data_IF_539283482666
#
_entry.id   IF_539283482666
#
_cell.length_a   1.000
_cell.length_b   1.000
_cell.length_c   1.000
_cell.angle_alpha   90.00
_cell.angle_beta   90.00
_cell.angle_gamma   90.00
#
_symmetry.space_group_name_H-M   'P 1'
#
loop_
_entity.id
_entity.type
_entity.pdbx_description
1 polymer ?
#
# COMPACT_ATOMS: atom_id res chain seq x y z
N UNK A 1 -29.94 7.86 -9.99
CA UNK A 1 -28.80 6.79 -9.64
C UNK A 1 -28.74 6.34 -10.89
N UNK A 2 -27.07 6.38 -11.92
CA UNK A 2 -27.06 5.49 -12.74
C UNK A 2 -26.66 4.28 -12.47
N UNK A 3 -27.43 3.10 -12.89
CA UNK A 3 -26.88 1.86 -12.98
C UNK A 3 -26.01 1.27 -13.91
N UNK A 4 -24.71 1.09 -13.63
CA UNK A 4 -23.61 0.98 -14.23
C UNK A 4 -24.17 -0.61 -14.64
N UNK A 5 -24.15 -0.75 -15.68
CA UNK A 5 -24.90 -2.07 -15.91
C UNK A 5 -23.44 -3.03 -16.19
N UNK A 6 -23.14 -4.43 -15.29
CA UNK A 6 -22.92 -5.25 -15.13
C UNK A 6 -22.06 -5.62 -16.81
N UNK A 7 -21.28 -4.94 -16.93
CA UNK A 7 -20.16 -5.64 -18.30
C UNK A 7 -19.81 -7.20 -17.64
N UNK A 8 -19.83 -8.13 -18.15
CA UNK A 8 -19.36 -9.70 -17.75
C UNK A 8 -18.03 -9.55 -18.08
N UNK A 9 -17.02 -9.82 -17.39
CA UNK A 9 -15.22 -9.77 -17.44
C UNK A 9 -15.14 -10.45 -18.49
N UNK A 10 -14.54 -10.08 -19.42
CA UNK A 10 -14.11 -10.76 -21.15
C UNK A 10 -12.91 -11.63 -20.44
N UNK A 11 -11.88 -11.11 -19.30
CA UNK A 11 -10.89 -11.36 -18.96
C UNK A 11 -10.69 -12.11 -17.90
N UNK A 12 -10.20 -13.68 -17.91
CA UNK A 12 -10.00 -14.67 -17.46
C UNK A 12 -9.40 -14.41 -15.77
N UNK A 13 -8.60 -13.22 -16.20
CA UNK A 13 -7.71 -12.76 -14.80
C UNK A 13 -8.36 -11.67 -13.86
N UNK A 14 -9.65 -11.04 -14.43
CA UNK A 14 -10.27 -10.39 -14.32
C UNK A 14 -11.64 -11.48 -12.93
N UNK A 15 -12.02 -12.41 -13.86
CA UNK A 15 -12.66 -13.49 -13.29
C UNK A 15 -12.02 -13.81 -11.88
N UNK A 16 -10.74 -14.37 -12.21
CA UNK A 16 -10.27 -15.04 -10.93
C UNK A 16 -10.22 -13.91 -9.78
N UNK A 17 -10.09 -12.36 -9.80
CA UNK A 17 -9.87 -11.73 -9.08
C UNK A 17 -11.14 -11.16 -8.96
N UNK A 18 -12.80 -11.03 -9.34
CA UNK A 18 -14.17 -11.45 -8.74
C UNK A 18 -13.88 -12.43 -7.92
N UNK A 19 -13.65 -13.59 -8.20
CA UNK A 19 -13.71 -14.67 -7.23
C UNK A 19 -12.87 -14.45 -6.01
N UNK A 20 -11.81 -13.94 -5.76
CA UNK A 20 -10.90 -13.71 -4.55
C UNK A 20 -12.09 -12.67 -3.26
N UNK A 21 -12.81 -11.42 -4.55
CA UNK A 21 -13.56 -10.33 -3.42
C UNK A 21 -14.71 -11.57 -2.90
N UNK A 22 -15.31 -12.85 -3.73
CA UNK A 22 -16.14 -13.10 -3.39
C UNK A 22 -15.97 -14.31 -2.07
N UNK A 23 -14.53 -14.61 -2.01
CA UNK A 23 -13.91 -15.46 -0.40
C UNK A 23 -13.94 -14.30 0.69
N UNK A 24 -13.80 -13.07 0.46
CA UNK A 24 -13.60 -11.90 1.76
C UNK A 24 -14.88 -11.88 2.37
N UNK A 25 -14.79 -12.53 3.56
CA UNK A 25 -15.30 -12.26 4.76
C UNK A 25 -16.04 -11.22 5.54
N UNK A 26 -16.43 -10.09 5.68
CA UNK A 26 -17.18 -8.92 6.20
C UNK A 26 -17.93 -9.40 7.34
N UNK A 27 -17.19 -8.92 8.87
CA UNK A 27 -17.58 -8.46 9.65
C UNK A 27 -18.12 -7.07 10.58
N UNK A 28 -19.18 -6.90 10.72
CA UNK A 28 -19.62 -5.58 11.73
C UNK A 28 -20.00 -4.79 10.36
N UNK A 29 -19.84 -4.91 9.35
CA UNK A 29 -19.87 -3.81 8.21
C UNK A 29 -21.32 -3.82 7.93
N UNK A 30 -22.42 -2.37 7.63
CA UNK A 30 -23.49 -2.33 7.45
C UNK A 30 -23.18 -2.29 6.35
N UNK A 31 -24.23 -2.55 5.27
CA UNK A 31 -24.56 -2.84 3.92
C UNK A 31 -24.19 -1.93 2.76
N UNK A 32 -24.10 -0.79 3.42
CA UNK A 32 -22.96 0.71 2.30
C UNK A 32 -21.91 0.61 2.97
N UNK A 33 -21.15 0.20 3.67
CA UNK A 33 -19.81 0.13 3.91
C UNK A 33 -18.90 -0.78 3.22
N UNK A 34 -19.70 -1.97 3.23
CA UNK A 34 -19.34 -3.01 2.72
C UNK A 34 -19.17 -2.56 1.29
N UNK A 35 -20.26 -2.05 0.52
CA UNK A 35 -20.20 -1.75 -0.88
C UNK A 35 -19.20 -1.19 -1.06
N UNK A 36 -18.82 -0.05 -0.37
CA UNK A 36 -17.44 1.03 -0.74
C UNK A 36 -16.52 0.38 -0.40
N UNK A 37 -15.83 -0.46 0.78
CA UNK A 37 -14.47 -0.64 0.61
C UNK A 37 -14.99 -2.12 -0.18
N UNK A 38 -15.72 -3.08 -0.57
CA UNK A 38 -15.66 -3.94 -1.85
C UNK A 38 -15.59 -3.67 -3.28
N UNK A 39 -15.43 -2.33 -3.37
CA UNK A 39 -15.62 -1.39 -4.31
C UNK A 39 -13.99 -1.34 -4.19
N UNK A 40 -13.44 -0.20 -3.19
CA UNK A 40 -12.03 0.05 -3.14
C UNK A 40 -11.20 -1.05 -3.41
N UNK A 41 -11.48 -2.26 -2.70
CA UNK A 41 -10.57 -3.67 -3.31
C UNK A 41 -10.52 -3.85 -4.42
N UNK A 42 -12.04 -3.60 -5.17
CA UNK A 42 -11.80 -4.26 -6.75
C UNK A 42 -10.81 -2.76 -7.42
N UNK A 43 -11.31 -1.65 -7.43
CA UNK A 43 -10.60 -0.59 -8.23
C UNK A 43 -8.99 -0.71 -7.65
N UNK A 44 -8.31 -1.12 -6.07
CA UNK A 44 -6.95 -0.86 -5.85
C UNK A 44 -6.23 -1.86 -6.74
N UNK A 45 -6.24 -2.76 -7.27
CA UNK A 45 -5.61 -3.60 -8.12
C UNK A 45 -4.46 -4.74 -7.56
N UNK A 46 -4.55 -4.38 -6.15
CA UNK A 46 -3.72 -5.22 -5.66
C UNK A 46 -4.44 -6.50 -5.51
N UNK A 47 -3.27 -7.66 -5.53
CA UNK A 47 -3.86 -9.10 -5.10
C UNK A 47 -4.61 -9.24 -3.83
N UNK A 48 -5.57 -10.00 -3.88
CA UNK A 48 -6.24 -10.14 -2.72
C UNK A 48 -6.07 -11.70 -1.78
N UNK A 49 -5.20 -12.36 -2.60
CA UNK A 49 -5.16 -13.88 -2.40
C UNK A 49 -4.83 -13.85 -0.52
N UNK A 50 -4.33 -13.12 -0.06
CA UNK A 50 -3.76 -13.18 1.36
C UNK A 50 -4.54 -12.44 2.14
N UNK A 51 -5.85 -11.84 1.48
CA UNK A 51 -6.91 -10.94 2.45
C UNK A 51 -8.29 -12.53 2.71
N UNK A 52 -8.32 -12.61 3.68
CA UNK A 52 -9.80 -13.70 4.25
C UNK A 52 -10.77 -12.80 5.12
N UNK A 53 -10.20 -11.94 5.83
CA UNK A 53 -11.31 -11.40 6.40
C UNK A 53 -10.90 -9.83 6.38
N UNK A 54 -11.96 -9.09 6.76
CA UNK A 54 -12.00 -7.75 6.79
C UNK A 54 -13.12 -7.23 7.99
N UNK A 55 -13.05 -7.37 9.56
CA UNK A 55 -13.39 -6.57 10.26
C UNK A 55 -13.32 -5.04 10.62
N UNK A 56 -14.97 -5.15 11.06
CA UNK A 56 -14.87 -4.06 11.73
C UNK A 56 -15.27 -3.58 13.63
N UNK A 57 -14.05 -3.35 13.78
CA UNK A 57 -13.89 -3.70 15.59
C UNK A 57 -14.23 -2.54 16.28
N UNK A 58 -15.78 -2.55 16.84
CA UNK A 58 -16.05 -1.61 17.53
C UNK A 58 -15.55 -1.88 19.22
N UNK A 59 -13.68 -2.06 19.13
CA UNK A 59 -13.33 -1.56 20.55
C UNK A 59 -13.49 -0.31 20.67
N UNK A 60 -14.50 -0.36 21.48
CA UNK A 60 -14.27 1.17 21.87
C UNK A 60 -13.56 1.11 23.21
N UNK A 61 -12.28 1.49 22.80
CA UNK A 61 -11.14 2.26 23.16
C UNK A 61 -11.68 3.45 24.12
N UNK A 62 -11.94 3.21 25.58
CA UNK A 62 -11.79 4.25 26.34
C UNK A 62 -11.26 5.22 26.30
N UNK A 63 -11.47 5.87 25.62
CA UNK A 63 -10.66 7.75 25.71
C UNK A 63 -9.99 7.67 26.34
N UNK A 64 -8.66 7.72 25.79
CA UNK A 64 -6.84 8.30 26.54
C UNK A 64 -5.65 7.59 25.89
N UNK A 65 -6.02 6.75 24.70
CA UNK A 65 -4.68 6.60 24.51
C UNK A 65 -3.99 7.03 22.63
N UNK A 66 -3.84 8.14 22.59
CA UNK A 66 -3.82 8.85 21.00
C UNK A 66 -2.83 8.24 20.16
N UNK A 67 -2.55 6.65 20.44
CA UNK A 67 -1.74 6.01 19.40
C UNK A 67 -2.51 4.67 19.05
N UNK A 68 -3.84 4.41 19.22
CA UNK A 68 -4.52 3.76 18.19
C UNK A 68 -4.88 3.87 17.36
N UNK A 69 -4.24 2.59 15.95
CA UNK A 69 -3.91 2.76 14.93
C UNK A 69 -5.34 2.75 14.14
N UNK A 70 -5.86 3.53 13.35
CA UNK A 70 -6.76 3.44 12.63
C UNK A 70 -7.83 2.26 12.04
N UNK A 71 -6.23 1.27 11.13
CA UNK A 71 -6.26 0.05 10.51
C UNK A 71 -5.58 -1.18 11.19
N UNK A 72 -5.41 -2.03 10.94
CA UNK A 72 -4.19 -2.93 10.89
C UNK A 72 -4.57 -3.76 9.97
N UNK A 73 -3.19 -4.58 9.47
CA UNK A 73 -3.76 -5.80 8.86
C UNK A 73 -2.74 -7.24 9.98
N UNK A 74 -3.70 -7.70 10.36
CA UNK A 74 -3.22 -8.82 10.82
C UNK A 74 -3.01 -10.15 9.90
N UNK A 75 -1.82 -10.54 9.67
CA UNK A 75 -1.18 -11.59 8.64
C UNK A 75 -1.47 -13.09 9.23
N UNK A 76 -1.50 -13.20 10.12
CA UNK A 76 -2.04 -14.31 11.03
C UNK A 76 -3.20 -15.42 10.37
N UNK A 77 -3.91 -14.12 11.18
CA UNK A 77 -5.49 -14.63 10.45
C UNK A 77 -5.67 -13.83 8.67
N UNK A 78 -5.05 -13.12 8.58
CA UNK A 78 -5.05 -12.61 6.84
C UNK A 78 -6.45 -11.68 6.81
N UNK A 79 -6.44 -11.05 7.90
CA UNK A 79 -7.48 -10.02 8.44
C UNK A 79 -7.15 -8.22 8.53
N UNK A 80 -7.75 -7.25 7.75
CA UNK A 80 -7.48 -5.96 7.50
C UNK A 80 -8.70 -5.48 8.99
N UNK A 81 -8.23 -5.54 10.38
CA UNK A 81 -8.94 -4.53 11.08
C UNK A 81 -9.34 -3.37 11.29
N UNK A 82 -10.59 -2.57 10.83
CA UNK A 82 -10.28 -1.53 10.95
C UNK A 82 -11.52 -1.29 12.51
N UNK A 83 -10.56 0.21 12.90
CA UNK A 83 -11.21 0.45 14.07
C UNK A 83 -12.33 2.08 14.31
N UNK A 84 -12.93 2.12 15.62
CA UNK A 84 -13.97 3.49 15.41
C UNK A 84 -13.48 4.57 14.84
N UNK A 85 -11.86 5.23 14.72
CA UNK A 85 -11.34 6.24 13.93
C UNK A 85 -11.73 6.25 12.71
N UNK A 86 -11.43 5.29 11.92
CA UNK A 86 -11.88 4.93 10.37
C UNK A 86 -13.50 5.28 10.42
N UNK A 87 -14.18 4.94 10.98
CA UNK A 87 -15.60 5.71 10.36
C UNK A 87 -15.95 7.12 10.25
N UNK A 88 -14.59 7.61 11.17
CA UNK A 88 -14.90 9.41 10.98
C UNK A 88 -14.01 9.85 10.17
N UNK A 89 -13.24 9.42 9.07
CA UNK A 89 -12.69 9.58 7.98
C UNK A 89 -12.85 10.00 6.96
N UNK A 90 -12.48 11.17 6.29
CA UNK A 90 -13.16 11.44 5.23
C UNK A 90 -12.71 10.59 4.11
N UNK A 91 -13.96 10.62 2.81
CA UNK A 91 -13.36 9.28 1.63
C UNK A 91 -11.82 9.28 1.51
N UNK A 92 -11.89 10.16 0.72
CA UNK A 92 -10.18 10.02 0.48
C UNK A 92 -9.12 9.37 1.40
N UNK A 93 -9.54 10.15 2.84
CA UNK A 93 -7.99 8.98 3.71
C UNK A 93 -8.63 7.85 3.88
N UNK A 94 -10.15 7.44 3.81
CA UNK A 94 -10.68 6.03 3.93
C UNK A 94 -9.74 5.09 2.62
N UNK A 95 -9.86 5.76 1.64
CA UNK A 95 -8.93 5.02 0.39
C UNK A 95 -7.48 4.85 0.70
N UNK A 96 -6.70 5.97 1.36
CA UNK A 96 -5.31 5.86 1.83
C UNK A 96 -5.30 4.51 2.21
N UNK A 97 -5.96 4.87 3.78
CA UNK A 97 -5.65 3.65 5.03
C UNK A 97 -5.85 2.32 3.95
N UNK A 98 -7.25 1.97 3.04
CA UNK A 98 -7.78 0.68 2.59
C UNK A 98 -6.20 0.37 1.93
N UNK A 99 -5.58 1.05 1.07
CA UNK A 99 -4.04 0.95 0.31
C UNK A 99 -3.23 0.44 0.94
N UNK A 100 -2.86 1.59 2.12
CA UNK A 100 -1.98 1.20 3.12
C UNK A 100 -2.27 -0.47 3.78
N UNK A 101 -3.21 -0.98 4.37
CA UNK A 101 -3.48 -1.95 4.84
C UNK A 101 -3.03 -3.35 3.87
N UNK A 102 -4.18 -2.90 2.61
CA UNK A 102 -3.58 -4.13 1.81
C UNK A 102 -2.08 -4.14 1.30
N UNK A 103 -1.24 -3.12 1.02
CA UNK A 103 -0.30 -3.30 0.67
C UNK A 103 0.68 -3.93 1.70
N UNK A 104 0.57 -4.37 3.03
CA UNK A 104 1.27 -5.43 4.27
C UNK A 104 0.67 -6.65 3.59
N UNK A 105 -0.68 -6.74 2.98
CA UNK A 105 -0.88 -8.36 2.78
C UNK A 105 -0.11 -9.09 0.74
N UNK A 106 0.50 -8.11 0.51
CA UNK A 106 1.40 -8.21 -1.06
C UNK A 106 3.21 -7.55 -0.70
N UNK A 107 3.02 -7.43 1.04
CA UNK A 107 4.77 -7.75 1.69
C UNK A 107 5.63 -8.20 1.09
N UNK A 108 7.26 -7.84 0.38
CA UNK A 108 7.97 -8.90 -0.13
C UNK A 108 8.30 -9.85 1.14
N UNK A 109 8.59 -9.17 2.25
CA UNK A 109 8.88 -9.96 3.33
C UNK A 109 8.25 -11.06 3.69
N UNK A 110 7.01 -11.54 2.95
CA UNK A 110 6.61 -12.60 3.47
C UNK A 110 6.78 -13.65 2.38
N UNK A 111 7.35 -14.87 2.60
CA UNK A 111 7.46 -15.71 1.51
C UNK A 111 6.72 -16.14 0.59
N UNK A 112 5.57 -16.59 1.01
CA UNK A 112 4.01 -16.99 0.28
C UNK A 112 3.66 -15.95 -0.87
N UNK A 113 4.50 -14.50 -0.79
CA UNK A 113 4.02 -13.95 -1.93
C UNK A 113 4.78 -13.57 -2.97
N UNK A 114 5.95 -14.82 -3.13
CA UNK A 114 6.80 -14.70 -4.14
C UNK A 114 6.19 -15.01 -5.70
N UNK A 115 5.05 -15.95 -5.33
CA UNK A 115 4.38 -16.09 -6.84
C UNK A 115 3.32 -14.86 -7.20
N UNK A 116 3.10 -13.95 -6.49
CA UNK A 116 2.72 -12.54 -6.62
C UNK A 116 4.34 -11.49 -7.61
N UNK A 117 5.27 -11.48 -7.28
CA UNK A 117 6.35 -11.07 -8.01
C UNK A 117 7.03 -12.04 -9.00
N UNK A 118 6.34 -12.95 -9.48
CA UNK A 118 6.90 -14.12 -10.54
C UNK A 118 7.55 -14.95 -9.92
N UNK A 119 8.77 -14.87 -9.20
CA UNK A 119 9.60 -15.50 -8.15
C UNK A 119 9.91 -15.30 -7.35
N UNK A 120 10.94 -15.63 -6.60
CA UNK A 120 11.26 -16.09 -5.18
C UNK A 120 12.59 -15.07 -5.15
N UNK A 121 13.42 -14.80 -6.24
CA UNK A 121 14.05 -14.26 -6.70
C UNK A 121 13.65 -12.35 -6.97
N UNK A 122 12.44 -12.55 -7.23
CA UNK A 122 12.06 -11.06 -7.44
C UNK A 122 11.27 -10.62 -6.54
N UNK A 123 11.16 -11.45 -5.58
CA UNK A 123 10.62 -10.89 -4.15
C UNK A 123 11.40 -10.52 -3.42
N UNK A 124 12.52 -11.18 -3.30
CA UNK A 124 13.71 -10.92 -2.62
C UNK A 124 14.47 -9.36 -3.37
N UNK A 125 14.58 -9.31 -4.62
CA UNK A 125 14.55 -8.05 -5.19
C UNK A 125 14.33 -6.81 -4.61
N UNK A 126 12.34 -6.93 -4.13
CA UNK A 126 11.25 -6.01 -4.14
C UNK A 126 11.72 -5.55 -2.70
N UNK A 127 12.00 -6.38 -1.67
CA UNK A 127 12.52 -7.07 -0.34
C UNK A 127 13.54 -5.74 -0.27
N UNK A 128 14.87 -5.85 -0.51
CA UNK A 128 16.04 -5.17 -0.77
C UNK A 128 15.76 -3.97 -1.46
N UNK A 129 14.66 -3.18 -2.24
CA UNK A 129 14.39 -2.14 -2.47
C UNK A 129 13.97 -1.42 -1.59
N UNK A 130 12.42 -1.96 -0.90
CA UNK A 130 12.56 -1.71 0.56
C UNK A 130 13.18 -0.86 1.41
N UNK A 131 14.14 -2.15 2.05
CA UNK A 131 14.92 -1.94 2.92
C UNK A 131 15.71 -0.64 2.56
N UNK A 132 16.47 -0.79 1.38
CA UNK A 132 17.47 0.52 0.57
C UNK A 132 16.53 1.60 1.02
N UNK A 133 15.08 1.76 0.76
CA UNK A 133 14.19 2.98 0.58
C UNK A 133 14.30 3.32 2.05
N UNK A 134 13.86 2.45 3.44
CA UNK A 134 13.90 2.44 4.28
C UNK A 134 15.23 3.28 4.93
N UNK A 135 16.19 2.70 4.85
CA UNK A 135 17.66 3.23 4.95
C UNK A 135 17.63 4.84 4.56
N UNK A 136 16.53 5.50 2.87
CA UNK A 136 17.13 6.42 2.83
C UNK A 136 16.36 7.48 3.15
N UNK A 137 15.14 7.06 3.58
CA UNK A 137 14.49 7.70 4.59
C UNK A 137 15.00 8.54 5.79
N UNK A 138 15.54 7.26 6.23
CA UNK A 138 16.03 7.63 8.18
C UNK A 138 17.14 8.56 7.70
N UNK A 139 17.65 8.65 6.67
CA UNK A 139 19.20 9.45 6.60
C UNK A 139 19.35 10.42 5.49
N UNK A 140 17.85 10.66 4.56
CA UNK A 140 17.88 11.78 3.64
C UNK A 140 15.80 12.13 3.44
N UNK A 141 15.41 12.03 4.26
CA UNK A 141 14.45 12.77 4.89
C UNK A 141 12.88 11.65 4.73
N UNK A 142 12.17 11.47 5.29
CA UNK A 142 10.62 10.80 5.38
C UNK A 142 9.58 11.23 4.24
N UNK A 143 8.96 10.02 3.76
CA UNK A 143 8.01 10.51 3.07
C UNK A 143 6.92 11.04 3.51
N UNK A 144 6.66 11.19 5.14
CA UNK A 144 5.56 11.18 5.15
C UNK A 144 5.49 11.62 7.51
N UNK A 145 4.83 12.37 7.99
CA UNK A 145 5.18 12.30 9.36
C UNK A 145 5.14 10.98 10.17
N UNK A 146 4.60 10.10 9.95
CA UNK A 146 4.35 9.00 10.46
C UNK A 146 5.58 8.25 10.53
N UNK A 147 6.21 7.68 9.27
CA UNK A 147 8.06 7.45 9.19
C UNK A 147 8.50 7.56 10.00
N UNK A 148 8.65 9.26 10.52
CA UNK A 148 9.50 10.38 11.58
C UNK A 148 9.04 9.02 12.84
N UNK A 149 8.16 9.07 13.42
CA UNK A 149 7.51 8.83 14.64
C UNK A 149 7.82 7.14 14.75
N UNK A 150 7.90 6.22 13.70
CA UNK A 150 8.01 5.02 14.09
C UNK A 150 9.88 5.21 13.86
N UNK A 151 10.81 5.85 13.45
CA UNK A 151 11.88 5.97 13.22
C UNK A 151 12.59 6.30 14.49
N UNK A 152 11.94 7.72 15.74
CA UNK A 152 11.71 7.73 16.64
C UNK A 152 11.79 6.18 17.88
N UNK A 153 10.55 5.21 17.32
CA UNK A 153 10.53 3.91 18.29
C UNK A 153 11.36 2.83 17.85
N UNK A 154 12.04 3.37 16.15
CA UNK A 154 13.56 2.59 16.08
C UNK A 154 14.54 2.56 17.26
N UNK A 155 14.79 3.73 17.61
CA UNK A 155 15.78 4.02 18.30
C UNK A 155 15.59 3.71 19.80
N UNK A 156 14.46 3.35 20.25
CA UNK A 156 13.93 2.59 21.57
C UNK A 156 14.00 1.32 21.79
N UNK A 157 13.79 0.98 20.18
CA UNK A 157 13.62 -0.95 20.02
C UNK A 157 14.46 -1.58 19.24
N UNK A 158 15.90 -2.24 19.78
CA UNK A 158 15.93 -2.74 19.00
C UNK A 158 16.21 -4.14 17.91
N UNK A 159 16.41 -4.07 16.93
CA UNK A 159 16.17 -4.83 15.79
C UNK A 159 14.28 -5.21 15.46
N UNK A 160 13.27 -5.52 16.67
CA UNK A 160 12.05 -5.63 15.37
C UNK A 160 11.18 -4.66 15.57
N UNK A 161 11.63 -3.52 15.71
CA UNK A 161 10.95 -2.29 15.41
C UNK A 161 11.37 -1.90 13.69
N UNK A 162 13.06 -2.48 13.20
CA UNK A 162 13.56 -1.89 11.85
C UNK A 162 12.47 -2.90 10.64
N UNK A 163 12.14 -4.24 11.17
CA UNK A 163 11.19 -5.15 10.53
C UNK A 163 9.87 -4.13 9.97
N UNK A 164 9.16 -3.95 10.94
CA UNK A 164 8.04 -3.15 10.67
C UNK A 164 8.24 -1.71 10.39
N UNK A 165 9.63 -0.66 10.44
CA UNK A 165 9.44 0.42 9.66
C UNK A 165 9.43 0.03 8.43
N UNK A 166 10.24 -0.95 7.56
CA UNK A 166 10.45 -1.35 6.36
C UNK A 166 9.12 -2.16 5.53
N UNK A 167 8.04 -2.41 6.18
CA UNK A 167 7.42 -2.98 6.06
C UNK A 167 6.02 -2.02 6.26
N UNK A 168 6.19 -0.63 6.61
CA UNK A 168 5.15 0.43 6.91
C UNK A 168 5.97 0.94 6.04
N UNK A 169 7.56 1.20 5.56
CA UNK A 169 8.11 2.03 4.34
C UNK A 169 7.15 2.06 2.98
N UNK A 170 7.05 0.48 2.57
CA UNK A 170 6.30 -0.20 1.57
C UNK A 170 4.91 0.07 1.68
N UNK A 171 4.15 -0.08 2.64
CA UNK A 171 2.42 0.62 2.58
C UNK A 171 2.60 1.80 2.68
N UNK A 172 3.41 2.67 2.96
CA UNK A 172 3.70 4.55 2.74
C UNK A 172 3.75 4.45 1.48
N UNK A 173 4.70 3.73 0.72
CA UNK A 173 5.11 4.19 -1.24
C UNK A 173 4.14 4.12 -1.65
N UNK A 174 3.31 2.22 -1.38
CA UNK A 174 1.70 1.82 -2.10
C UNK A 174 1.06 3.07 -1.98
N UNK A 175 0.73 3.63 -0.61
CA UNK A 175 -0.46 4.56 -0.49
C UNK A 175 -0.01 5.46 -1.02
N UNK A 176 1.26 6.28 -0.79
CA UNK A 176 1.52 8.30 -1.59
C UNK A 176 1.25 7.30 -2.96
N UNK A 177 2.01 6.72 -4.02
CA UNK A 177 1.91 6.40 -4.85
C UNK A 177 0.45 6.02 -5.88
N UNK A 178 -0.59 5.58 -4.80
CA UNK A 178 -2.35 5.93 -5.07
C UNK A 178 -2.61 7.17 -5.05
N UNK A 179 -2.19 7.98 -3.85
CA UNK A 179 -3.23 9.11 -3.44
C UNK A 179 -2.45 10.38 -3.55
N UNK A 180 -0.93 10.15 -3.89
CA UNK A 180 -0.21 11.58 -3.52
C UNK A 180 1.33 11.58 -4.11
N UNK A 181 0.85 11.03 -5.41
CA UNK A 181 2.16 10.81 -6.30
C UNK A 181 3.16 12.00 -6.60
N UNK A 182 2.65 12.91 -6.13
CA UNK A 182 3.28 14.74 -6.41
C UNK A 182 3.81 14.47 -4.92
N UNK A 183 3.52 14.25 -4.10
CA UNK A 183 4.43 14.03 -2.49
C UNK A 183 5.42 13.20 -2.78
N UNK A 184 5.65 12.04 -3.45
CA UNK A 184 6.40 11.04 -3.65
C UNK A 184 7.67 11.58 -4.55
N UNK A 185 6.93 12.35 -5.91
CA UNK A 185 8.18 12.98 -6.92
C UNK A 185 8.71 14.32 -5.89
N UNK A 186 8.12 14.89 -4.96
CA UNK A 186 8.46 16.34 -4.24
C UNK A 186 10.00 15.71 -3.26
N UNK A 187 9.58 14.20 -2.39
CA UNK A 187 10.27 14.14 -1.54
C UNK A 187 11.88 13.21 -1.85
N UNK A 188 11.52 12.70 -3.41
CA UNK A 188 12.74 11.85 -4.23
C UNK A 188 13.47 12.88 -4.47
N UNK A 189 13.17 14.36 -4.88
CA UNK A 189 14.03 15.20 -5.14
C UNK A 189 14.79 15.74 -4.04
N UNK A 190 13.90 15.58 -2.93
CA UNK A 190 14.55 16.27 -1.57
C UNK A 190 15.68 15.65 -0.91
N UNK A 191 15.83 13.82 -1.18
CA UNK A 191 16.58 13.01 -0.66
C UNK A 191 17.25 12.86 -1.65
N UNK A 192 17.50 13.42 -3.08
CA UNK A 192 18.73 13.19 -4.02
C UNK A 192 19.77 14.27 -3.10
N UNK A 193 18.76 15.66 -3.53
CA UNK A 193 19.64 16.82 -2.77
C UNK A 193 20.44 16.79 -1.73
N UNK A 194 19.48 15.42 -0.65
CA UNK A 194 20.41 15.73 0.63
C UNK A 194 21.39 14.71 0.37
N UNK A 195 21.43 13.64 -0.13
CA UNK A 195 22.38 12.66 -0.64
C UNK A 195 23.73 13.46 -1.45
N UNK A 196 22.97 14.40 -2.52
CA UNK A 196 24.67 14.98 -2.76
C UNK A 196 25.02 15.87 -2.24
N UNK A 197 24.64 16.72 -1.06
CA UNK A 197 25.04 17.40 -0.12
C UNK A 197 26.15 16.46 0.98
N UNK A 198 26.06 15.48 1.47
CA UNK A 198 26.03 14.65 2.07
C UNK A 198 27.67 13.82 1.10
N UNK A 199 27.53 13.81 0.18
CA UNK A 199 28.00 13.04 -0.73
C UNK A 199 28.28 11.47 -1.33
N UNK A 200 26.81 11.58 -1.09
CA UNK A 200 26.63 10.05 -1.25
C UNK A 200 25.02 9.40 -2.36
N UNK A 201 25.45 10.17 -2.81
CA UNK A 201 24.91 10.04 -4.29
C UNK A 201 24.79 8.47 -5.11
N UNK A 202 25.42 7.66 -4.58
CA UNK A 202 25.44 6.38 -5.19
C UNK A 202 24.76 5.53 -3.73
N UNK A 203 24.16 5.81 -3.18
CA UNK A 203 23.18 5.61 -2.32
C UNK A 203 22.25 5.32 -2.80
N UNK A 204 21.86 6.78 -3.40
CA UNK A 204 20.18 6.96 -3.82
C UNK A 204 19.66 6.06 -4.57
N UNK A 205 18.13 5.47 -3.92
CA UNK A 205 17.29 4.79 -4.39
C UNK A 205 15.95 5.86 -4.88
N UNK A 206 15.22 4.91 -6.38
CA UNK A 206 14.24 6.11 -7.30
C UNK A 206 13.19 5.40 -5.89
N UNK A 207 12.33 6.42 -5.44
CA UNK A 207 11.01 6.32 -5.37
C UNK A 207 9.94 6.06 -6.38
N UNK A 208 9.74 6.70 -7.15
CA UNK A 208 8.99 6.94 -8.60
C UNK A 208 9.56 7.59 -9.69
N UNK A 209 9.20 6.66 -10.82
CA UNK A 209 10.06 6.91 -12.63
C UNK A 209 9.52 8.56 -12.49
N UNK A 210 10.47 9.58 -12.95
CA UNK A 210 10.15 10.65 -13.12
C UNK A 210 10.54 10.50 -14.72
N UNK A 211 11.91 10.09 -15.13
CA UNK A 211 12.40 10.67 -16.46
C UNK A 211 13.04 9.47 -16.99
N UNK A 212 12.07 8.59 -16.97
CA UNK A 212 13.15 6.74 -17.54
C UNK A 212 11.77 5.74 -18.23
N UNK A 213 12.36 5.34 -19.12
CA UNK A 213 11.35 4.89 -20.18
C UNK A 213 11.18 3.25 -19.50
N UNK A 214 11.97 2.96 -18.40
CA UNK A 214 11.65 2.21 -17.64
C UNK A 214 11.37 2.26 -16.15
N UNK A 215 10.35 1.90 -15.78
CA UNK A 215 9.87 1.56 -14.63
C UNK A 215 10.65 1.61 -13.42
N UNK A 216 10.75 2.23 -12.54
CA UNK A 216 11.85 2.09 -10.99
C UNK A 216 10.94 2.28 -10.34
N UNK A 217 11.58 2.32 -9.43
CA UNK A 217 11.18 1.79 -7.73
C UNK A 217 9.46 1.26 -7.36
N UNK A 218 9.00 2.54 -6.94
CA UNK A 218 7.42 1.75 -6.50
C UNK A 218 6.63 1.47 -7.80
N UNK A 219 6.41 1.88 -8.84
CA UNK A 219 6.46 1.75 -10.19
C UNK A 219 6.58 0.39 -10.77
N UNK A 220 7.86 -0.39 -10.73
CA UNK A 220 8.48 -1.45 -11.18
C UNK A 220 8.10 -2.61 -10.27
N UNK A 221 7.91 -2.03 -8.77
CA UNK A 221 7.08 -3.02 -7.97
C UNK A 221 5.80 -2.87 -8.30
N UNK A 222 5.07 -2.50 -8.12
CA UNK A 222 2.86 -2.54 -8.86
C UNK A 222 3.38 -3.09 -10.32
N UNK A 223 4.17 -2.97 -10.76
CA UNK A 223 3.80 -3.46 -12.09
C UNK A 223 3.98 -5.01 -12.31
N UNK A 224 4.96 -5.24 -11.31
CA UNK A 224 4.99 -7.08 -10.90
C UNK A 224 3.69 -7.96 -10.83
N UNK A 225 3.62 -7.01 -9.82
CA UNK A 225 1.98 -8.06 -9.24
C UNK A 225 0.59 -7.11 -9.61
N UNK A 226 0.80 -5.90 -10.64
CA UNK A 226 -1.01 -5.51 -10.69
C UNK A 226 -1.37 -6.58 -11.68
N UNK A 227 -2.36 -6.84 -11.94
CA UNK A 227 -3.11 -7.22 -13.03
C UNK A 227 -2.74 -7.26 -14.59
N UNK A 228 -3.19 -8.10 -14.90
CA UNK A 228 -1.90 -8.23 -16.16
C UNK A 228 -2.77 -7.11 -17.25
N UNK A 229 -3.52 -6.47 -17.54
CA UNK A 229 -3.53 -5.63 -18.56
C UNK A 229 -3.54 -3.98 -17.97
N UNK A 230 -2.37 -4.17 -16.78
CA UNK A 230 -1.70 -2.98 -15.63
C UNK A 230 -0.52 -3.25 -16.52
N UNK A 231 0.36 -3.26 -17.71
CA UNK A 231 1.51 -3.74 -18.06
C UNK A 231 2.66 -2.30 -18.51
N UNK A 232 2.07 -1.30 -18.85
CA UNK A 232 2.89 -0.01 -18.75
C UNK A 232 2.78 1.39 -17.97
N UNK A 233 3.50 1.91 -17.52
CA UNK A 233 3.83 3.54 -16.17
C UNK A 233 2.06 4.10 -16.89
N UNK A 234 1.83 4.11 -18.35
CA UNK A 234 0.70 4.97 -18.53
C UNK A 234 -0.48 4.11 -18.44
N UNK A 235 -0.64 2.70 -17.73
CA UNK A 235 -1.88 1.86 -17.79
C UNK A 235 -2.10 1.99 -16.50
N UNK A 236 -0.83 1.93 -15.61
CA UNK A 236 -0.89 2.30 -13.62
C UNK A 236 -0.84 3.43 -13.43
N UNK A 237 -0.70 4.53 -14.69
CA UNK A 237 -1.14 5.94 -14.04
C UNK A 237 -2.48 6.30 -14.43
N UNK A 238 -3.00 5.25 -15.70
CA UNK A 238 -5.00 5.41 -15.64
C UNK A 238 -5.47 4.32 -14.76
N UNK A 239 -4.75 3.25 -14.06
CA UNK A 239 -5.80 2.55 -12.96
C UNK A 239 -5.62 3.15 -11.89
N UNK A 240 -4.65 3.99 -11.10
CA UNK A 240 -4.37 4.35 -10.38
C UNK A 240 -5.56 6.13 -10.26
N UNK A 241 -5.79 6.92 -11.30
CA UNK A 241 -6.57 7.82 -11.64
C UNK A 241 -7.91 7.30 -11.55
N UNK A 242 -7.71 5.94 -11.85
CA UNK A 242 -9.45 5.35 -11.78
C UNK A 242 -9.99 5.45 -10.38
N UNK A 243 -8.70 4.98 -9.33
CA UNK A 243 -9.19 4.42 -7.91
C UNK A 243 -9.28 5.79 -7.31
N UNK A 244 -8.58 6.45 -7.54
CA UNK A 244 -8.84 8.16 -6.47
C UNK A 244 -10.22 8.88 -6.98
N UNK A 245 -10.48 8.82 -8.37
CA UNK A 245 -12.05 9.30 -8.63
C UNK A 245 -13.35 8.46 -7.79
N UNK A 246 -12.79 7.37 -7.46
CA UNK A 246 -14.03 6.58 -6.60
C UNK A 246 -13.65 7.22 -5.04
N UNK A 247 -12.97 8.46 -4.49
CA UNK A 247 -12.85 8.91 -3.35
C UNK A 247 -12.90 10.28 -3.41
N UNK A 248 -12.97 11.10 -4.33
CA UNK A 248 -12.84 12.29 -4.87
C UNK A 248 -14.70 12.68 -4.79
#
# INVERSE_FOLDING_TARGET
MKFFRKERPSDPAEKVRLRSLDRITFHNFSFWEKIDITTALKYSGIPLNNLAHMRKDMLLFTEKNPQHPVAEYERAYKTVNFYSAFADKPEHEKGAVIIHELAHSVSPFFPENAPLYGSEEKRFQAEEYIQQVSIQCATAGFINPYQSELSDLLREESFSGFQTFTEETQAILIESRFMYPELLRATQRIQRRSLEKQKRVESFVPLITENSEQAVGIDALLLAYMPPHVRTLQDLDKHITRYRKWFD
#
